data_IF_019317109083
#
_entry.id   IF_019317109083
#
_cell.length_a   1.000
_cell.length_b   1.000
_cell.length_c   1.000
_cell.angle_alpha   90.00
_cell.angle_beta   90.00
_cell.angle_gamma   90.00
#
_symmetry.space_group_name_H-M   'P 1'
#
loop_
_entity.id
_entity.type
_entity.pdbx_description
1 polymer ?
#
# COMPACT_ATOMS: atom_id res chain seq x y z
N UNK A 1 4.04 -10.14 -14.04
CA UNK A 1 4.42 -9.60 -12.53
C UNK A 1 5.86 -9.93 -12.04
N UNK A 2 6.41 -8.82 -11.35
CA UNK A 2 7.54 -9.26 -10.53
C UNK A 2 6.32 -8.43 -8.78
N UNK A 3 6.19 -9.27 -8.18
CA UNK A 3 5.83 -9.10 -6.61
C UNK A 3 6.72 -8.63 -5.31
N UNK A 4 6.76 -8.04 -4.57
CA UNK A 4 7.40 -8.34 -3.62
C UNK A 4 6.82 -8.93 -2.16
N UNK A 5 7.29 -10.07 -1.80
CA UNK A 5 6.65 -10.59 -0.82
C UNK A 5 7.11 -9.65 0.75
N UNK A 6 5.82 -10.02 1.26
CA UNK A 6 5.78 -9.26 2.42
C UNK A 6 6.00 -9.58 3.54
N UNK A 7 6.85 -10.40 3.49
CA UNK A 7 6.98 -11.15 4.83
C UNK A 7 8.81 -11.43 4.79
N UNK A 8 9.38 -11.20 3.57
CA UNK A 8 10.89 -11.45 3.31
C UNK A 8 11.48 -10.67 2.43
N UNK A 9 10.64 -10.12 1.88
CA UNK A 9 11.38 -8.64 1.45
C UNK A 9 11.86 -9.67 -0.69
N UNK A 10 11.47 -10.79 -0.47
CA UNK A 10 11.86 -11.60 -1.63
C UNK A 10 11.24 -11.09 -3.12
N UNK A 11 11.92 -10.73 -4.30
CA UNK A 11 10.91 -10.16 -4.97
C UNK A 11 10.41 -12.04 -6.26
N UNK A 12 9.13 -11.99 -5.97
CA UNK A 12 8.85 -13.00 -6.86
C UNK A 12 8.15 -12.60 -8.38
N UNK A 13 8.44 -13.91 -9.21
CA UNK A 13 8.11 -13.42 -10.74
C UNK A 13 6.95 -14.45 -11.11
N UNK A 14 5.44 -13.91 -10.93
CA UNK A 14 4.38 -14.51 -11.69
C UNK A 14 3.86 -13.90 -12.79
N UNK A 15 3.39 -15.40 -13.53
CA UNK A 15 2.42 -15.22 -14.42
C UNK A 15 1.25 -14.17 -14.14
N UNK A 16 0.88 -13.30 -15.11
CA UNK A 16 -0.31 -12.68 -15.06
C UNK A 16 -1.90 -13.38 -14.70
N UNK A 17 -1.60 -14.20 -15.10
CA UNK A 17 -2.82 -15.26 -14.65
C UNK A 17 -3.12 -15.97 -13.56
N UNK A 18 -2.00 -15.86 -12.57
CA UNK A 18 -1.50 -16.74 -11.36
C UNK A 18 -2.14 -16.31 -10.29
N UNK A 19 -2.38 -14.68 -10.43
CA UNK A 19 -2.38 -13.76 -8.99
C UNK A 19 -3.14 -14.49 -8.04
N UNK A 20 -4.36 -14.92 -8.53
CA UNK A 20 -6.00 -15.44 -8.35
C UNK A 20 -5.66 -16.72 -7.53
N UNK A 21 -4.67 -17.58 -7.98
CA UNK A 21 -4.61 -19.04 -7.48
C UNK A 21 -3.74 -19.08 -6.22
N UNK A 22 -4.28 -18.33 -5.11
CA UNK A 22 -2.91 -18.40 -4.02
C UNK A 22 -1.59 -18.69 -4.24
N UNK A 23 -1.29 -17.63 -4.88
CA UNK A 23 0.26 -17.52 -5.12
C UNK A 23 0.92 -17.69 -3.75
N UNK A 24 2.52 -18.61 -3.74
CA UNK A 24 3.36 -18.78 -2.56
C UNK A 24 4.61 -17.65 -3.11
N UNK A 25 5.62 -17.35 -1.95
CA UNK A 25 6.59 -17.21 -1.81
C UNK A 25 7.63 -17.99 -2.17
N UNK A 26 8.15 -17.71 -3.38
CA UNK A 26 9.19 -19.40 -3.52
C UNK A 26 10.56 -19.12 -2.84
N UNK A 27 10.91 -18.17 -2.05
CA UNK A 27 11.56 -18.50 -0.60
C UNK A 27 11.07 -19.16 0.75
N UNK A 28 10.21 -17.85 0.84
CA UNK A 28 9.44 -18.35 2.73
C UNK A 28 8.54 -19.02 2.70
N UNK A 29 7.65 -19.29 1.46
CA UNK A 29 6.28 -20.24 1.46
C UNK A 29 4.82 -19.12 1.55
N UNK A 30 5.30 -17.55 2.18
CA UNK A 30 4.37 -16.94 2.69
C UNK A 30 3.52 -16.69 1.23
N UNK A 31 2.11 -16.33 1.96
CA UNK A 31 0.96 -15.95 0.74
C UNK A 31 1.47 -14.92 -0.14
N UNK A 32 1.53 -14.71 -1.21
CA UNK A 32 2.06 -13.10 -1.99
C UNK A 32 0.72 -11.88 -1.67
N UNK A 33 -0.47 -12.93 -1.77
CA UNK A 33 -1.82 -12.09 -1.98
C UNK A 33 -2.49 -11.83 -0.47
N UNK A 34 -1.92 -12.01 0.10
CA UNK A 34 -3.35 -12.52 1.80
C UNK A 34 -3.95 -11.36 1.99
N UNK A 35 -4.05 -10.19 1.11
CA UNK A 35 -5.31 -8.55 1.97
C UNK A 35 -4.49 -8.10 3.09
N UNK A 36 -3.39 -8.31 3.45
CA UNK A 36 -3.24 -7.93 5.02
C UNK A 36 -2.49 -6.24 4.69
N UNK A 37 -2.63 -5.71 5.64
CA UNK A 37 -1.62 -4.25 6.08
C UNK A 37 -0.69 -4.15 6.21
N UNK A 38 0.51 -4.24 5.10
CA UNK A 38 2.32 -4.14 5.48
C UNK A 38 2.85 -2.86 6.38
N UNK A 39 2.63 -3.24 7.68
CA UNK A 39 3.86 -1.94 7.94
C UNK A 39 5.04 -1.49 7.51
N UNK A 40 5.65 -0.92 7.12
CA UNK A 40 6.95 -0.43 6.30
C UNK A 40 7.36 0.20 6.94
N UNK A 41 8.63 0.01 7.08
CA UNK A 41 10.19 0.96 7.51
C UNK A 41 11.18 1.32 7.09
N UNK A 42 11.78 2.30 7.28
CA UNK A 42 12.91 2.91 5.91
C UNK A 42 13.49 1.81 5.55
N UNK A 43 14.16 0.50 6.09
CA UNK A 43 14.19 -0.40 5.46
C UNK A 43 13.75 -1.07 4.29
N UNK A 44 12.63 -0.82 4.63
CA UNK A 44 11.85 -2.38 3.46
C UNK A 44 10.71 -1.03 2.26
N UNK A 45 10.55 0.32 2.70
CA UNK A 45 9.46 0.79 1.66
C UNK A 45 10.11 0.56 0.03
N UNK A 46 11.37 1.33 0.04
CA UNK A 46 12.00 1.02 -1.12
C UNK A 46 11.97 -0.26 -2.10
N UNK A 47 11.74 -1.30 -0.86
CA UNK A 47 11.86 -2.62 -1.94
C UNK A 47 10.60 -2.72 -2.39
N UNK A 48 9.41 -2.41 -1.22
CA UNK A 48 7.96 -2.40 -1.56
C UNK A 48 7.62 -1.81 -2.59
N UNK A 49 8.06 -0.68 -2.76
CA UNK A 49 7.82 0.22 -4.10
C UNK A 49 8.31 -0.07 -5.60
N UNK A 50 9.09 -1.19 -5.29
CA UNK A 50 9.00 -2.08 -6.85
C UNK A 50 8.70 -3.15 -7.27
N UNK A 51 7.43 -3.17 -6.23
CA UNK A 51 6.20 -4.09 -6.60
C UNK A 51 5.35 -3.59 -8.06
N UNK A 52 5.40 -4.50 -8.69
CA UNK A 52 4.38 -3.77 -10.41
C UNK A 52 3.19 -3.77 -9.95
N UNK A 53 2.12 -4.41 -8.60
CA UNK A 53 1.32 -4.04 -8.51
C UNK A 53 0.95 -2.34 -7.62
N UNK A 54 0.22 -1.84 -8.07
CA UNK A 54 -0.66 -0.32 -7.21
C UNK A 54 -0.64 -0.41 -6.15
N UNK A 55 0.07 0.87 -5.23
CA UNK A 55 0.30 0.35 -3.45
C UNK A 55 -0.26 1.75 -3.11
N UNK A 56 -0.96 1.66 -2.25
CA UNK A 56 -1.33 2.56 -1.35
C UNK A 56 -0.95 2.82 0.13
N UNK A 57 -0.97 3.95 0.10
CA UNK A 57 0.68 4.10 1.68
C UNK A 57 -0.17 5.38 2.46
N UNK A 58 -1.14 4.59 3.92
CA UNK A 58 -1.04 5.47 4.85
C UNK A 58 -0.03 6.13 5.73
N UNK A 59 0.67 7.36 5.80
CA UNK A 59 1.25 8.08 6.94
C UNK A 59 0.28 8.32 7.89
N UNK A 60 0.85 7.63 9.24
CA UNK A 60 0.25 7.49 9.96
C UNK A 60 0.59 8.38 11.45
N UNK A 61 0.45 8.46 12.99
CA UNK A 61 0.93 7.69 13.84
C UNK A 61 -0.70 7.74 15.01
N UNK A 62 -0.16 6.92 16.40
CA UNK A 62 -1.03 5.93 17.44
C UNK A 62 -1.49 7.30 17.64
N UNK A 63 -1.25 8.38 18.09
CA UNK A 63 -1.60 9.40 18.76
C UNK A 63 -2.97 10.00 17.92
N UNK A 64 -2.94 9.82 16.68
CA UNK A 64 -3.80 10.98 15.90
C UNK A 64 -5.00 10.02 15.95
N UNK A 65 -6.40 10.95 16.26
CA UNK A 65 -7.54 10.03 16.02
C UNK A 65 -8.03 9.98 15.21
N UNK A 66 -8.03 10.95 14.11
CA UNK A 66 -8.69 10.35 12.21
C UNK A 66 -7.66 9.08 11.97
N UNK A 67 -6.48 9.09 11.89
CA UNK A 67 -5.65 7.76 12.16
C UNK A 67 -6.34 6.78 12.05
N UNK A 68 -6.30 6.65 13.63
CA UNK A 68 -7.74 5.68 14.26
C UNK A 68 -8.14 5.12 13.74
N UNK A 69 -9.36 6.26 13.53
CA UNK A 69 -10.57 6.07 12.91
C UNK A 69 -10.92 5.46 11.53
N UNK A 70 -10.07 5.61 10.79
CA UNK A 70 -9.08 5.81 9.23
C UNK A 70 -8.61 4.08 8.97
N UNK A 71 -8.10 3.77 10.11
CA UNK A 71 -7.36 2.44 10.19
C UNK A 71 -8.20 0.87 9.99
N UNK A 72 -9.55 0.56 10.15
CA UNK A 72 -10.40 -0.17 9.49
C UNK A 72 -10.93 -0.32 8.50
N UNK A 73 -10.88 1.08 8.15
CA UNK A 73 -11.36 1.17 6.89
C UNK A 73 -10.51 0.58 5.40
N UNK A 74 -8.89 1.21 5.96
CA UNK A 74 -8.30 0.91 4.86
C UNK A 74 -7.86 -0.82 5.25
N UNK A 75 -8.21 -1.08 6.34
CA UNK A 75 -7.65 -2.38 6.53
C UNK A 75 -8.82 -3.55 5.62
N UNK A 76 -10.46 -3.23 5.87
CA UNK A 76 -11.65 -3.70 5.32
C UNK A 76 -10.91 -3.44 3.69
N UNK A 77 -10.75 -2.67 3.04
CA UNK A 77 -10.20 -2.17 1.66
C UNK A 77 -9.09 -3.00 1.36
N UNK A 78 -7.87 -3.34 2.20
CA UNK A 78 -6.86 -4.56 1.81
C UNK A 78 -7.54 -5.64 1.61
N UNK A 79 -8.12 -5.70 1.96
CA UNK A 79 -8.90 -7.47 1.64
C UNK A 79 -9.66 -7.66 1.61
N UNK A 80 -10.14 -6.63 0.90
CA UNK A 80 -11.14 -7.01 -0.58
C UNK A 80 -10.57 -6.82 -1.86
N UNK A 81 -9.59 -5.93 -2.02
CA UNK A 81 -8.51 -5.91 -2.89
C UNK A 81 -7.50 -6.53 -2.87
N UNK A 82 -7.27 -7.47 -2.09
CA UNK A 82 -6.05 -8.23 -2.29
C UNK A 82 -5.63 -8.92 -3.74
N UNK A 83 -4.69 -9.21 -4.20
CA UNK A 83 -4.26 -9.33 -5.53
C UNK A 83 -4.62 -8.31 -6.64
N UNK A 84 -4.89 -7.04 -6.16
CA UNK A 84 -5.22 -5.83 -7.00
C UNK A 84 -4.54 -4.96 -6.75
N UNK A 85 -4.04 -4.33 -4.94
CA UNK A 85 -3.61 -3.01 -4.42
C UNK A 85 -2.93 -3.78 -3.03
N UNK A 86 -1.48 -2.88 -3.19
CA UNK A 86 -0.97 -3.38 -1.96
C UNK A 86 -1.12 -2.02 -0.90
N UNK A 87 -1.36 -2.73 0.55
CA UNK A 87 -1.97 -1.44 1.29
C UNK A 87 -0.65 -1.58 2.51
N UNK A 88 -0.15 -0.53 2.63
CA UNK A 88 0.91 0.21 3.41
C UNK A 88 0.71 1.18 4.23
N UNK A 89 1.59 0.80 5.59
CA UNK A 89 0.59 1.74 6.88
C UNK A 89 2.92 2.11 7.00
N UNK A 90 2.60 3.33 7.09
CA UNK A 90 3.80 4.17 7.82
C UNK A 90 3.78 5.13 8.90
N UNK A 91 4.66 4.33 10.15
CA UNK A 91 4.14 5.24 11.66
C UNK A 91 5.27 6.42 11.05
N UNK A 92 4.49 7.82 11.21
CA UNK A 92 5.77 8.95 10.93
C UNK A 92 6.22 8.97 12.16
N UNK A 93 6.06 9.00 13.49
CA UNK A 93 6.59 9.50 14.42
C UNK A 93 7.92 8.23 14.64
N UNK A 94 7.75 7.09 14.09
CA UNK A 94 9.05 5.97 14.13
C UNK A 94 9.67 6.20 13.22
N UNK A 95 9.77 6.74 12.10
CA UNK A 95 9.73 6.86 10.59
C UNK A 95 9.95 8.24 10.39
N UNK A 96 10.69 8.96 11.13
CA UNK A 96 10.84 10.51 11.00
C UNK A 96 11.67 11.01 9.57
N UNK A 97 12.80 9.96 8.64
CA UNK A 97 13.16 9.96 7.83
C UNK A 97 11.95 9.98 6.42
N UNK A 98 11.47 8.88 7.04
CA UNK A 98 10.16 8.85 5.75
C UNK A 98 9.48 9.79 5.46
N UNK A 99 8.84 10.54 6.66
CA UNK A 99 7.93 11.61 6.63
C UNK A 99 8.55 12.76 6.06
N UNK A 100 9.65 13.19 6.51
CA UNK A 100 10.50 13.86 5.59
C UNK A 100 10.99 13.79 3.81
N UNK A 101 10.95 12.64 3.76
CA UNK A 101 10.94 12.14 2.38
C UNK A 101 10.37 12.31 1.67
N UNK A 102 8.71 11.93 1.82
CA UNK A 102 7.95 12.25 1.68
C UNK A 102 6.95 13.23 1.83
N UNK A 103 7.30 14.16 2.23
CA UNK A 103 7.46 15.99 2.62
C UNK A 103 5.45 16.06 3.02
N UNK A 104 5.85 14.61 4.76
CA UNK A 104 4.05 14.72 5.21
C UNK A 104 4.13 15.91 6.06
N UNK A 105 3.14 16.62 5.96
CA UNK A 105 2.51 17.90 6.78
C UNK A 105 1.67 18.01 7.45
N UNK A 106 0.58 16.54 7.19
CA UNK A 106 -0.43 16.42 8.25
C UNK A 106 -0.73 14.72 7.79
N UNK A 107 -1.79 14.21 9.22
CA UNK A 107 -1.62 12.52 8.92
C UNK A 107 -3.26 12.73 8.97
N UNK A 108 -3.61 11.60 8.99
CA UNK A 108 -3.43 10.59 8.19
C UNK A 108 -3.03 11.24 6.36
N UNK A 109 -1.80 10.87 5.84
CA UNK A 109 -2.13 11.47 4.44
C UNK A 109 -1.61 10.07 3.88
N UNK A 110 -2.90 10.01 2.40
CA UNK A 110 -2.58 8.70 1.94
C UNK A 110 -2.54 8.97 0.19
N UNK A 111 -1.10 7.93 0.11
CA UNK A 111 -0.68 8.10 -1.56
C UNK A 111 -0.68 6.69 -1.94
N UNK A 112 -1.23 7.03 -3.58
CA UNK A 112 -1.44 6.16 -4.26
C UNK A 112 -0.12 6.18 -5.42
N UNK A 113 0.37 5.34 -4.84
CA UNK A 113 1.82 5.00 -5.70
C UNK A 113 1.44 3.86 -7.08
N UNK A 114 2.33 3.48 -8.46
CA UNK A 114 2.25 2.92 -9.16
C UNK A 114 3.75 3.01 -10.41
N UNK A 115 4.29 2.09 -10.27
CA UNK A 115 5.86 1.43 -11.10
C UNK A 115 6.50 3.14 -10.23
N UNK A 116 6.71 2.84 -9.10
CA UNK A 116 7.16 3.85 -8.10
C UNK A 116 6.90 5.34 -8.25
N UNK A 117 5.94 5.94 -9.43
CA UNK A 117 5.34 7.17 -9.09
C UNK A 117 4.37 7.38 -8.66
N UNK A 118 3.84 8.64 -7.73
CA UNK A 118 3.05 8.77 -6.71
C UNK A 118 1.88 9.12 -8.30
N UNK A 119 0.58 8.45 -7.80
CA UNK A 119 -0.53 8.75 -9.09
C UNK A 119 -1.19 10.33 -8.46
N UNK A 120 -1.36 9.74 -7.21
CA UNK A 120 -2.42 10.55 -6.46
C UNK A 120 -2.24 10.68 -5.03
N UNK A 121 -2.84 11.87 -4.04
CA UNK A 121 -3.30 11.51 -2.65
C UNK A 121 -4.29 12.17 -2.11
N UNK A 122 -4.99 11.76 -0.98
CA UNK A 122 -6.17 11.98 0.36
C UNK A 122 -5.18 13.10 1.26
N UNK A 123 -5.09 13.89 1.44
CA UNK A 123 -4.92 14.77 2.86
C UNK A 123 -6.35 15.01 3.69
N UNK A 124 -6.22 13.72 4.66
CA UNK A 124 -7.07 13.02 6.00
C UNK A 124 -8.21 11.88 5.72
N UNK A 125 -8.34 11.32 6.74
CA UNK A 125 -9.20 10.44 6.55
C UNK A 125 -10.78 10.78 5.82
N UNK A 126 -10.70 9.55 5.00
CA UNK A 126 -12.60 9.96 4.61
C UNK A 126 -13.20 8.34 4.89
N UNK A 127 -14.79 8.80 4.35
CA UNK A 127 -15.34 7.49 4.50
C UNK A 127 -14.75 5.97 3.80
N UNK A 128 -15.37 4.94 4.11
CA UNK A 128 -15.38 3.83 3.17
C UNK A 128 -15.80 3.90 1.45
N UNK A 129 -17.20 4.47 1.33
CA UNK A 129 -17.47 4.82 -0.12
C UNK A 129 -16.29 5.71 -0.73
N UNK A 130 -16.18 6.81 -0.85
CA UNK A 130 -14.94 7.96 -0.81
C UNK A 130 -13.97 7.61 -1.64
N UNK A 131 -13.30 6.43 -0.43
CA UNK A 131 -11.98 6.00 -0.87
C UNK A 131 -11.96 4.97 -1.52
N UNK A 132 -13.00 3.92 -1.52
CA UNK A 132 -12.84 3.37 -2.64
C UNK A 132 -13.59 3.99 -4.07
N UNK A 133 -14.25 5.04 -4.42
CA UNK A 133 -14.42 5.86 -5.13
C UNK A 133 -12.80 6.12 -5.95
N UNK A 134 -12.43 6.79 -4.99
CA UNK A 134 -10.79 7.48 -5.43
C UNK A 134 -10.13 6.20 -5.85
N UNK A 135 -10.19 5.30 -5.08
CA UNK A 135 -9.01 4.42 -5.62
C UNK A 135 -9.38 3.64 -6.83
N UNK A 136 -10.72 3.40 -7.52
CA UNK A 136 -11.71 3.02 -8.53
C UNK A 136 -11.27 3.81 -9.74
N UNK A 137 -11.25 5.11 -9.35
CA UNK A 137 -11.24 6.63 -10.24
C UNK A 137 -9.59 6.54 -10.95
N UNK A 138 -8.51 6.91 -10.09
CA UNK A 138 -7.19 6.63 -9.90
C UNK A 138 -6.36 5.05 -10.81
N UNK A 139 -7.16 3.78 -10.16
CA UNK A 139 -6.80 3.10 -10.98
C UNK A 139 -7.20 2.75 -12.47
N UNK A 140 -8.27 2.94 -12.78
CA UNK A 140 -8.55 2.71 -14.19
C UNK A 140 -8.36 4.01 -14.87
N UNK A 141 -7.15 5.09 -14.66
CA UNK A 141 -6.65 5.79 -15.53
C UNK A 141 -5.23 5.38 -16.10
N UNK A 142 -4.74 5.73 -17.54
CA UNK A 142 -4.02 5.06 -17.60
C UNK A 142 -2.68 6.05 -17.45
N UNK A 143 -1.65 5.38 -16.84
CA UNK A 143 -0.31 6.05 -15.99
C UNK A 143 0.70 6.66 -17.22
N UNK A 144 -0.03 6.61 -18.51
CA UNK A 144 0.97 6.69 -20.24
C UNK A 144 -0.14 8.19 -20.28
N UNK A 145 -0.99 8.71 -19.65
CA UNK A 145 -1.99 9.90 -20.09
C UNK A 145 -1.42 11.11 -19.39
#
# INVERSE_FOLDING_TARGET
MNTVCTACMATNRLPEERIDDGAKCGRCGHSLFDGEVINATAETLDKLLQDDLPMVIDFWAPWCGPCRSFAPIFAETAAERAGKVRFVKVNTEAEPALSTRFRIRSIPTIMLYRNGKMIDMLNGAVPKAPFDNWLDEQLSRDPNS
#
